data_IF_117340100445
#
_entry.id   IF_117340100445
#
_cell.length_a   1.000
_cell.length_b   1.000
_cell.length_c   1.000
_cell.angle_alpha   90.00
_cell.angle_beta   90.00
_cell.angle_gamma   90.00
#
_symmetry.space_group_name_H-M   'P 1'
#
loop_
_entity.id
_entity.type
_entity.pdbx_description
1 polymer ?
#
# COMPACT_ATOMS: atom_id res chain seq x y z
N UNK A 1 6.54 4.00 11.81
CA UNK A 1 5.10 4.34 11.42
C UNK A 1 4.15 3.65 10.30
N UNK A 2 3.18 3.27 10.22
CA UNK A 2 2.55 2.05 9.25
C UNK A 2 2.18 2.48 7.94
N UNK A 3 2.42 1.66 7.25
CA UNK A 3 2.87 2.35 5.74
C UNK A 3 2.24 0.61 4.63
N UNK A 4 1.44 1.14 3.20
CA UNK A 4 1.57 0.28 2.73
C UNK A 4 2.54 0.74 1.51
N UNK A 5 3.64 -0.56 1.05
CA UNK A 5 4.49 0.05 -0.02
C UNK A 5 3.50 -0.87 -1.56
N UNK A 6 3.62 -0.99 -2.32
CA UNK A 6 3.14 -0.88 -3.70
C UNK A 6 4.35 -0.88 -4.61
N UNK A 7 4.06 -1.93 -5.86
CA UNK A 7 4.76 -2.18 -7.39
C UNK A 7 4.81 -0.60 -7.45
N UNK A 8 5.72 -0.49 -8.46
CA UNK A 8 5.80 1.21 -9.36
C UNK A 8 4.62 0.86 -10.82
N UNK A 9 3.81 2.20 -10.58
CA UNK A 9 2.71 2.60 -11.10
C UNK A 9 1.56 2.10 -9.98
N UNK A 10 1.53 0.99 -8.95
CA UNK A 10 0.36 0.45 -8.34
C UNK A 10 -0.84 1.79 -7.76
N UNK A 11 0.27 2.78 -7.54
CA UNK A 11 -0.60 4.29 -6.80
C UNK A 11 -1.62 4.72 -7.97
N UNK A 12 -1.36 4.78 -8.99
CA UNK A 12 -1.82 5.55 -10.05
C UNK A 12 -2.69 4.65 -10.61
N UNK A 13 -2.79 3.32 -10.70
CA UNK A 13 -4.19 2.25 -10.99
C UNK A 13 -4.97 2.57 -9.80
N UNK A 14 -4.38 2.27 -8.45
CA UNK A 14 -5.38 2.65 -7.61
C UNK A 14 -6.53 3.63 -7.73
N UNK A 15 -5.54 5.39 -7.86
CA UNK A 15 -5.73 6.13 -8.52
C UNK A 15 -6.87 6.56 -9.24
N UNK A 16 -6.64 5.81 -10.66
CA UNK A 16 -7.78 5.52 -11.43
C UNK A 16 -8.84 5.13 -11.16
N UNK A 17 -8.75 3.68 -10.59
CA UNK A 17 -9.80 2.71 -9.73
C UNK A 17 -11.12 3.97 -8.89
N UNK A 18 -9.88 4.58 -8.30
CA UNK A 18 -11.13 5.45 -7.30
C UNK A 18 -11.44 6.54 -7.61
N UNK A 19 -10.70 7.41 -9.05
CA UNK A 19 -11.22 8.48 -9.55
C UNK A 19 -10.57 9.29 -8.52
N UNK A 20 -9.55 9.16 -7.63
CA UNK A 20 -9.01 10.28 -6.78
C UNK A 20 -7.59 10.52 -7.20
N UNK A 21 -7.45 11.68 -6.09
CA UNK A 21 -5.84 12.10 -6.89
C UNK A 21 -4.77 11.05 -6.40
N UNK A 22 -3.47 11.06 -6.97
CA UNK A 22 -2.66 10.14 -6.51
C UNK A 22 -1.58 10.77 -5.07
N UNK A 23 -1.98 11.49 -4.55
CA UNK A 23 -2.02 12.33 -3.44
C UNK A 23 -2.63 11.64 -2.48
N UNK A 24 -3.61 11.93 -2.87
CA UNK A 24 -4.93 10.86 -1.79
C UNK A 24 -4.65 9.88 -1.65
N UNK A 25 -4.22 8.75 -3.00
CA UNK A 25 -3.69 7.45 -2.47
C UNK A 25 -2.40 7.51 -1.90
N UNK A 26 -1.68 8.18 -2.07
CA UNK A 26 -0.35 8.12 -1.20
C UNK A 26 -0.54 8.61 0.57
N UNK A 27 -1.54 9.55 0.94
CA UNK A 27 -1.65 9.74 1.95
C UNK A 27 -2.53 8.69 2.82
N UNK A 28 -3.03 8.20 1.72
CA UNK A 28 -4.19 6.70 2.62
C UNK A 28 -3.39 5.77 3.09
N UNK A 29 -2.63 5.34 1.74
CA UNK A 29 -1.20 4.08 1.97
C UNK A 29 -0.32 4.51 3.54
N UNK A 30 0.07 5.49 3.78
CA UNK A 30 0.33 5.60 5.11
C UNK A 30 -0.32 6.47 6.17
N UNK A 31 -1.65 5.65 5.97
CA UNK A 31 -2.48 5.57 7.05
C UNK A 31 -2.53 7.88 8.10
N UNK A 32 -2.59 8.28 6.97
CA UNK A 32 -2.47 9.78 7.30
C UNK A 32 -4.47 10.39 7.56
N UNK A 33 -4.98 9.58 7.13
CA UNK A 33 -6.83 9.95 6.74
C UNK A 33 -7.25 8.45 6.96
N UNK A 34 -8.34 8.74 7.90
CA UNK A 34 -9.55 7.74 8.33
C UNK A 34 -10.49 7.83 7.54
N UNK A 35 -10.42 8.39 6.37
CA UNK A 35 -11.89 8.05 5.26
C UNK A 35 -12.13 6.95 4.97
N UNK A 36 -13.67 6.34 4.50
CA UNK A 36 -14.19 5.15 3.96
C UNK A 36 -13.33 4.72 3.17
N UNK A 37 -13.23 5.98 2.04
CA UNK A 37 -12.67 5.92 0.82
C UNK A 37 -10.86 5.29 1.10
N UNK A 38 -9.97 6.22 1.69
CA UNK A 38 -8.66 5.87 2.37
C UNK A 38 -8.86 3.98 2.97
N UNK A 39 -9.81 3.39 3.47
CA UNK A 39 -10.30 2.79 4.11
C UNK A 39 -10.15 1.82 3.04
N UNK A 40 -10.99 1.93 2.06
CA UNK A 40 -10.86 1.14 0.74
C UNK A 40 -9.97 0.92 -0.04
N UNK A 41 -9.09 2.22 -0.51
CA UNK A 41 -7.58 1.88 -0.91
C UNK A 41 -7.19 1.30 -0.35
N UNK A 42 -6.81 1.29 1.17
CA UNK A 42 -6.31 0.12 1.82
C UNK A 42 -6.01 -1.14 1.48
N UNK A 43 -7.40 -1.44 1.55
CA UNK A 43 -7.87 -2.64 1.62
C UNK A 43 -7.75 -3.39 0.08
N UNK A 44 -7.52 -2.42 -1.47
CA UNK A 44 -7.69 -2.51 -2.64
C UNK A 44 -5.90 -2.62 -2.79
N UNK A 45 -5.52 -2.02 -1.98
CA UNK A 45 -3.41 -1.95 -2.32
C UNK A 45 -3.06 -3.79 -2.29
N UNK A 46 -3.55 -4.42 -0.95
CA UNK A 46 -3.06 -5.14 0.28
C UNK A 46 -3.95 -6.49 -1.14
N UNK A 47 -5.04 -6.07 -1.52
CA UNK A 47 -5.54 -7.14 -2.39
C UNK A 47 -4.39 -7.29 -3.99
N UNK A 48 -4.01 -6.04 -3.87
CA UNK A 48 -2.92 -6.02 -5.66
C UNK A 48 -1.78 -6.28 -5.32
N UNK A 49 -1.61 -7.08 -4.06
CA UNK A 49 -0.37 -7.33 -3.46
C UNK A 49 0.37 -6.02 -3.22
N UNK A 50 -0.08 -5.10 -2.37
CA UNK A 50 0.85 -4.71 -1.22
C UNK A 50 1.48 -5.13 -0.44
N UNK A 51 2.34 -4.24 -0.01
CA UNK A 51 2.61 -5.25 1.35
C UNK A 51 2.94 -3.90 2.39
N UNK A 52 1.91 -4.46 3.79
CA UNK A 52 2.11 -3.66 5.28
C UNK A 52 3.14 -3.55 5.77
N UNK A 53 4.38 -2.46 5.70
CA UNK A 53 5.26 -2.39 6.83
C UNK A 53 5.31 -1.55 7.97
N UNK A 54 5.96 -1.83 9.09
CA UNK A 54 5.80 -0.77 10.00
C UNK A 54 4.27 -0.84 11.04
N UNK A 55 3.28 -1.85 10.34
CA UNK A 55 2.36 -2.78 11.45
C UNK A 55 3.11 -3.43 12.49
N UNK A 56 3.27 -3.12 13.83
CA UNK A 56 3.82 -3.80 14.77
C UNK A 56 2.40 -5.03 14.85
N UNK A 57 2.16 -5.76 14.11
CA UNK A 57 0.86 -6.94 14.26
C UNK A 57 1.54 -8.28 14.50
N UNK A 58 1.14 -7.97 15.52
CA UNK A 58 1.64 -9.78 16.30
C UNK A 58 0.97 -11.09 15.24
N UNK A 59 1.80 -11.32 13.87
CA UNK A 59 1.34 -12.44 13.52
C UNK A 59 2.60 -12.83 12.33
N UNK A 60 3.41 -13.59 12.49
CA UNK A 60 4.14 -13.82 11.40
C UNK A 60 3.29 -14.75 10.13
N UNK A 61 3.51 -14.58 8.93
CA UNK A 61 2.76 -15.11 7.53
C UNK A 61 1.80 -14.18 6.99
N UNK A 62 2.63 -13.77 5.90
CA UNK A 62 1.81 -13.73 4.72
C UNK A 62 3.15 -12.39 3.46
N UNK A 63 3.95 -12.70 3.05
CA UNK A 63 4.49 -12.70 1.81
C UNK A 63 6.15 -12.37 2.18
N UNK A 64 6.19 -13.69 1.22
CA UNK A 64 7.97 -13.82 0.72
C UNK A 64 8.75 -12.70 -0.15
N UNK A 65 9.64 -12.12 -0.07
CA UNK A 65 10.49 -11.57 -0.44
C UNK A 65 10.58 -11.31 -1.62
N UNK A 66 10.26 -9.80 -2.07
CA UNK A 66 10.71 -9.65 -3.58
C UNK A 66 11.61 -8.66 -3.38
N UNK A 67 13.08 -8.08 -3.24
CA UNK A 67 14.11 -6.72 -2.90
C UNK A 67 15.04 -8.05 -4.51
N UNK A 68 14.72 -6.40 -5.13
CA UNK A 68 15.59 -7.09 -6.40
C UNK A 68 17.52 -6.62 -6.12
N UNK A 69 18.14 -7.68 -5.72
CA UNK A 69 18.95 -7.82 -5.54
C UNK A 69 20.23 -7.27 -6.66
N UNK A 70 20.84 -5.59 -6.71
CA UNK A 70 21.45 -5.53 -7.04
C UNK A 70 22.84 -5.43 -5.98
N UNK A 71 23.88 -5.38 -7.12
CA UNK A 71 25.38 -5.88 -6.17
C UNK A 71 26.06 -7.12 -6.59
N UNK A 72 27.11 -7.95 -7.39
CA UNK A 72 28.09 -6.97 -7.95
C UNK A 72 29.06 -8.14 -8.66
#
# INVERSE_FOLDING_TARGET
MAEILMQYGGRRKLAEKFGVSVITVKEALKFRTRSNTANMIRKAALEMGGVLQGAKTMKEGLGTDNQPSQSD
#
